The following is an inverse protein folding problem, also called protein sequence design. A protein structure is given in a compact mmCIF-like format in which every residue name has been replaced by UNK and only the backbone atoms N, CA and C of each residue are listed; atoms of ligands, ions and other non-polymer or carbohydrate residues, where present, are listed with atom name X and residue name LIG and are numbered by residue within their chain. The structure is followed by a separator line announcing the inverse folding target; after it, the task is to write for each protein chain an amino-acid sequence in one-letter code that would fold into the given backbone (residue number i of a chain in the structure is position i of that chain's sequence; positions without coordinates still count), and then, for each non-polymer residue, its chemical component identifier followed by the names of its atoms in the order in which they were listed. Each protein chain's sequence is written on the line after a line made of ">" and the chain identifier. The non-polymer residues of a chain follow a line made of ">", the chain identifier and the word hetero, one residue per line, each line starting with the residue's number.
data_IF_994664763518
#
_entry.id   IF_994664763518
#
_cell.length_a   1.000
_cell.length_b   1.000
_cell.length_c   1.000
_cell.angle_alpha   90.00
_cell.angle_beta   90.00
_cell.angle_gamma   90.00
#
_symmetry.space_group_name_H-M   'P 1'
#
loop_
_entity.id
_entity.type
_entity.pdbx_description
1 polymer ?
#
# COMPACT_ATOMS: atom_id res chain seq x y z
N UNK A 1 -79.17 35.83 -15.11
CA UNK A 1 -78.24 35.12 -16.41
C UNK A 1 -77.48 33.93 -15.08
N UNK A 2 -78.10 32.97 -15.39
CA UNK A 2 -77.31 31.86 -14.93
C UNK A 2 -75.56 31.30 -15.08
N UNK A 3 -74.89 31.49 -13.84
CA UNK A 3 -73.64 31.62 -14.10
C UNK A 3 -72.94 30.18 -14.86
N UNK A 4 -72.09 30.49 -15.81
CA UNK A 4 -71.90 29.66 -16.81
C UNK A 4 -71.43 28.36 -16.48
N UNK A 5 -71.57 26.49 -16.16
CA UNK A 5 -70.97 25.98 -15.42
C UNK A 5 -69.76 25.51 -15.72
N UNK A 6 -68.71 26.03 -16.55
CA UNK A 6 -67.44 26.30 -16.85
C UNK A 6 -66.31 26.69 -15.51
N UNK A 7 -67.03 28.09 -14.98
CA UNK A 7 -66.61 28.84 -14.03
C UNK A 7 -66.39 28.68 -12.91
N UNK A 8 -67.17 27.58 -12.98
CA UNK A 8 -67.38 26.75 -11.17
C UNK A 8 -65.91 25.63 -11.07
N UNK A 9 -65.69 25.25 -12.23
CA UNK A 9 -64.70 24.08 -12.67
C UNK A 9 -63.37 24.38 -12.93
N UNK A 10 -63.36 26.13 -13.45
CA UNK A 10 -62.21 26.79 -13.41
C UNK A 10 -61.83 26.85 -12.20
N UNK A 11 -62.75 27.60 -11.69
CA UNK A 11 -62.40 28.52 -9.58
C UNK A 11 -62.24 27.12 -9.11
N UNK A 12 -62.77 25.76 -9.15
CA UNK A 12 -62.20 24.89 -8.33
C UNK A 12 -60.89 23.91 -8.86
N UNK A 13 -60.72 24.10 -9.69
CA UNK A 13 -59.26 23.60 -10.26
C UNK A 13 -58.53 23.99 -9.90
N UNK A 14 -58.53 25.70 -10.05
CA UNK A 14 -57.20 26.36 -9.63
C UNK A 14 -57.21 26.70 -8.28
N UNK A 15 -58.47 26.81 -7.65
CA UNK A 15 -58.59 27.12 -6.03
C UNK A 15 -57.56 25.43 -5.13
N UNK A 16 -57.44 24.69 -6.38
CA UNK A 16 -56.58 23.36 -5.37
C UNK A 16 -55.17 23.28 -5.74
N UNK A 17 -55.05 23.49 -7.26
CA UNK A 17 -53.66 23.37 -7.51
C UNK A 17 -52.80 24.87 -7.38
N UNK A 18 -53.28 25.84 -7.05
CA UNK A 18 -52.60 27.36 -7.24
C UNK A 18 -51.74 27.29 -5.92
N UNK A 19 -52.30 26.71 -4.74
CA UNK A 19 -50.99 26.55 -3.32
C UNK A 19 -49.99 25.67 -3.90
N UNK A 20 -50.28 24.52 -4.62
CA UNK A 20 -48.74 23.18 -4.92
C UNK A 20 -48.20 23.96 -5.89
N UNK A 21 -48.39 25.03 -7.26
CA UNK A 21 -48.16 25.39 -8.06
C UNK A 21 -46.83 26.77 -7.49
N UNK A 22 -47.66 27.66 -6.32
CA UNK A 22 -46.76 28.49 -5.34
C UNK A 22 -45.81 27.88 -4.30
N UNK A 23 -45.89 27.06 -4.05
CA UNK A 23 -44.87 25.84 -3.23
C UNK A 23 -43.73 25.50 -3.93
N UNK A 24 -44.24 25.03 -5.41
CA UNK A 24 -43.02 24.36 -6.51
C UNK A 24 -41.98 25.47 -6.70
N UNK A 25 -42.61 26.51 -7.14
CA UNK A 25 -42.14 27.79 -7.18
C UNK A 25 -41.67 28.39 -6.14
N UNK A 26 -41.72 28.05 -5.15
CA UNK A 26 -41.11 28.56 -4.43
C UNK A 26 -39.89 27.59 -3.88
N UNK A 27 -39.40 26.63 -3.99
CA UNK A 27 -38.84 25.84 -3.42
C UNK A 27 -38.01 25.74 -5.00
N UNK A 28 -38.06 26.15 -6.30
CA UNK A 28 -37.26 26.29 -7.24
C UNK A 28 -36.10 27.14 -7.03
N UNK A 29 -37.20 28.59 -6.91
CA UNK A 29 -36.12 29.83 -6.25
C UNK A 29 -35.22 29.86 -5.18
N UNK A 30 -35.77 29.09 -3.92
CA UNK A 30 -34.68 29.00 -2.95
C UNK A 30 -33.90 27.91 -3.29
N UNK A 31 -34.05 26.63 -4.37
CA UNK A 31 -32.72 25.48 -4.79
C UNK A 31 -32.11 26.33 -5.57
N UNK A 32 -32.54 27.24 -6.52
CA UNK A 32 -31.51 28.00 -7.93
C UNK A 32 -30.68 29.00 -6.56
N UNK A 33 -30.77 29.79 -5.77
CA UNK A 33 -30.17 30.57 -4.82
C UNK A 33 -29.33 29.70 -3.93
N UNK A 34 -29.75 28.25 -3.19
CA UNK A 34 -28.62 27.20 -2.83
C UNK A 34 -27.87 27.07 -3.73
N UNK A 35 -28.01 26.78 -5.51
CA UNK A 35 -27.08 26.23 -6.12
C UNK A 35 -26.18 27.49 -6.70
N UNK A 36 -26.45 28.49 -6.60
CA UNK A 36 -25.41 29.37 -6.61
C UNK A 36 -24.41 29.49 -5.61
N UNK A 37 -25.01 29.76 -4.58
CA UNK A 37 -23.98 29.28 -3.31
C UNK A 37 -23.36 28.14 -3.52
N UNK A 38 -23.82 27.30 -3.18
CA UNK A 38 -23.04 26.25 -3.36
C UNK A 38 -21.83 25.85 -4.77
N UNK A 39 -22.42 26.58 -5.78
CA UNK A 39 -21.46 26.68 -7.04
C UNK A 39 -19.93 27.72 -6.84
N UNK A 40 -20.50 28.83 -6.23
CA UNK A 40 -19.17 29.25 -5.98
C UNK A 40 -18.34 29.01 -5.01
N UNK A 41 -19.33 28.40 -3.81
CA UNK A 41 -18.11 27.61 -2.88
C UNK A 41 -17.43 27.07 -2.77
N UNK A 42 -17.68 25.59 -4.25
CA UNK A 42 -16.92 24.91 -4.65
C UNK A 42 -15.92 25.53 -5.71
N UNK A 43 -16.21 26.42 -6.24
CA UNK A 43 -15.14 27.03 -7.37
C UNK A 43 -13.81 27.67 -6.56
N UNK A 44 -14.49 28.83 -5.20
CA UNK A 44 -13.68 29.19 -4.56
C UNK A 44 -12.71 27.99 -3.85
N UNK A 45 -12.87 27.21 -3.53
CA UNK A 45 -12.27 26.24 -2.52
C UNK A 45 -10.99 25.32 -3.50
N UNK A 46 -11.84 24.75 -4.59
CA UNK A 46 -10.94 24.41 -5.77
C UNK A 46 -9.74 25.40 -6.09
N UNK A 47 -10.07 26.40 -6.59
CA UNK A 47 -8.87 27.79 -6.85
C UNK A 47 -7.92 28.04 -5.58
N UNK A 48 -8.52 28.09 -4.01
CA UNK A 48 -7.79 27.82 -2.84
C UNK A 48 -6.39 26.50 -3.37
N UNK A 49 -7.26 25.22 -3.77
CA UNK A 49 -6.28 24.25 -3.43
C UNK A 49 -5.37 24.28 -4.74
N UNK A 50 -5.43 25.61 -5.66
CA UNK A 50 -4.53 24.94 -7.05
C UNK A 50 -5.14 24.06 -8.27
N UNK A 51 -6.00 23.43 -7.74
CA UNK A 51 -6.55 22.32 -8.49
C UNK A 51 -6.24 22.32 -9.75
N UNK A 52 -6.56 23.73 -10.88
CA UNK A 52 -5.98 23.98 -11.92
C UNK A 52 -4.74 23.79 -12.29
N UNK A 53 -3.89 24.30 -11.27
CA UNK A 53 -2.24 24.65 -11.61
C UNK A 53 -1.50 23.18 -11.50
N UNK A 54 -2.59 22.19 -10.32
CA UNK A 54 -1.36 20.95 -10.45
C UNK A 54 -2.19 19.69 -11.25
N UNK A 55 -3.37 20.11 -11.86
CA UNK A 55 -3.55 19.50 -13.06
C UNK A 55 -2.96 19.90 -14.65
N UNK A 56 -2.47 20.75 -14.19
CA UNK A 56 -1.92 21.13 -15.65
C UNK A 56 -0.27 20.44 -16.06
N UNK A 57 0.19 20.45 -14.46
CA UNK A 57 1.48 19.87 -14.26
C UNK A 57 1.40 18.50 -15.10
N UNK A 58 0.51 17.91 -14.83
CA UNK A 58 0.22 16.27 -15.19
C UNK A 58 -0.42 16.38 -16.52
N UNK A 59 -1.15 16.75 -17.19
CA UNK A 59 -1.97 16.74 -18.24
C UNK A 59 -1.84 17.55 -18.76
N UNK A 60 -1.20 17.77 -20.24
CA UNK A 60 -1.51 19.01 -21.59
C UNK A 60 -2.97 19.75 -21.40
N UNK A 61 -3.78 19.73 -20.31
CA UNK A 61 -5.24 20.05 -20.93
C UNK A 61 -5.25 21.51 -20.27
N UNK A 62 -5.73 22.13 -21.17
CA UNK A 62 -6.31 23.28 -20.72
C UNK A 62 -7.80 23.32 -20.29
N UNK A 63 -8.08 22.43 -19.60
CA UNK A 63 -9.41 22.00 -18.90
C UNK A 63 -9.56 23.16 -17.83
N UNK A 64 -10.51 23.51 -17.71
CA UNK A 64 -11.10 24.44 -16.28
C UNK A 64 -11.81 23.81 -15.39
N UNK A 65 -11.16 22.44 -14.55
CA UNK A 65 -11.51 21.72 -13.62
C UNK A 65 -12.41 22.21 -12.63
N UNK A 66 -12.13 23.64 -12.34
CA UNK A 66 -12.59 24.89 -11.19
C UNK A 66 -14.09 25.17 -12.07
N UNK A 67 -14.36 25.47 -13.01
CA UNK A 67 -15.39 25.98 -13.83
C UNK A 67 -16.33 24.38 -14.03
N UNK A 68 -16.03 23.37 -14.39
CA UNK A 68 -16.63 22.20 -14.81
C UNK A 68 -17.65 21.76 -13.31
N UNK A 69 -16.25 21.18 -12.40
CA UNK A 69 -17.10 21.05 -11.26
C UNK A 69 -18.08 21.46 -10.84
N UNK A 70 -17.97 22.97 -10.72
CA UNK A 70 -18.81 24.42 -10.03
C UNK A 70 -20.10 24.31 -10.88
N UNK A 71 -20.22 23.92 -12.04
CA UNK A 71 -21.26 23.63 -13.21
C UNK A 71 -22.01 22.41 -12.77
N UNK A 72 -21.19 21.57 -12.76
CA UNK A 72 -21.99 19.97 -12.47
C UNK A 72 -22.59 20.48 -10.74
N UNK A 73 -21.81 21.10 -9.87
CA UNK A 73 -22.87 20.85 -8.54
C UNK A 73 -24.14 22.06 -8.65
N UNK A 74 -23.81 22.98 -9.86
CA UNK A 74 -25.07 24.28 -10.16
C UNK A 74 -26.00 23.09 -10.49
N UNK A 75 -26.05 22.15 -11.14
CA UNK A 75 -27.06 21.23 -12.04
C UNK A 75 -27.49 20.58 -11.25
N UNK A 76 -26.55 19.58 -10.09
CA UNK A 76 -26.97 18.95 -9.16
C UNK A 76 -28.05 19.35 -8.57
N UNK A 77 -27.38 20.96 -7.90
CA UNK A 77 -28.33 20.84 -6.52
C UNK A 77 -29.88 22.09 -7.47
N UNK A 78 -29.60 22.35 -8.58
CA UNK A 78 -31.06 22.71 -9.18
C UNK A 78 -31.76 21.56 -9.55
N UNK A 79 -30.84 20.53 -10.14
CA UNK A 79 -31.66 19.42 -10.64
C UNK A 79 -32.72 18.99 -9.07
N UNK A 80 -31.69 19.04 -7.80
CA UNK A 80 -32.71 18.36 -6.92
C UNK A 80 -33.55 19.32 -6.07
N UNK A 81 -33.53 20.23 -6.45
CA UNK A 81 -34.70 21.95 -6.25
C UNK A 81 -35.89 21.45 -7.26
N UNK A 82 -35.61 20.95 -8.54
CA UNK A 82 -36.90 20.73 -9.49
C UNK A 82 -37.43 19.73 -9.31
N UNK A 83 -36.61 18.31 -8.74
CA UNK A 83 -37.01 17.41 -7.87
C UNK A 83 -37.98 17.32 -6.63
N UNK A 84 -37.64 18.41 -5.54
CA UNK A 84 -38.32 19.10 -4.58
C UNK A 84 -39.87 19.76 -4.95
N UNK A 85 -39.50 20.30 -5.86
CA UNK A 85 -40.56 20.98 -6.58
C UNK A 85 -41.79 20.46 -7.22
N UNK A 86 -41.01 18.88 -7.77
CA UNK A 86 -42.18 17.87 -8.78
C UNK A 86 -43.20 17.43 -7.67
N UNK A 87 -42.26 17.21 -6.12
CA UNK A 87 -42.67 16.14 -5.05
C UNK A 87 -43.98 17.24 -4.71
N UNK A 88 -43.92 18.75 -4.49
CA UNK A 88 -44.83 19.23 -4.05
C UNK A 88 -46.05 19.36 -5.18
N UNK A 89 -45.61 18.98 -6.09
CA UNK A 89 -46.93 19.45 -7.37
C UNK A 89 -47.52 17.48 -7.27
N UNK A 90 -47.09 16.88 -6.91
CA UNK A 90 -47.80 15.70 -6.69
C UNK A 90 -47.71 15.33 -8.03
N UNK A 91 -46.84 14.53 -8.65
CA UNK A 91 -46.75 14.25 -10.41
C UNK A 91 -46.95 12.82 -10.06
N UNK A 92 -47.93 12.41 -9.91
CA UNK A 92 -47.92 10.77 -9.47
C UNK A 92 -47.05 10.19 -10.89
N UNK A 93 -46.13 8.85 -10.17
CA UNK A 93 -45.05 8.81 -11.51
C UNK A 93 -43.70 9.25 -11.10
N UNK A 94 -43.49 10.25 -11.00
CA UNK A 94 -41.81 10.91 -11.23
C UNK A 94 -41.62 11.08 -9.92
N UNK A 95 -42.20 11.17 -9.08
CA UNK A 95 -41.98 11.53 -7.25
C UNK A 95 -41.57 10.66 -6.53
N UNK A 96 -42.04 9.56 -6.86
CA UNK A 96 -41.68 8.37 -5.81
C UNK A 96 -39.85 7.96 -5.91
N UNK A 97 -39.20 7.84 -6.98
CA UNK A 97 -37.96 7.42 -7.30
C UNK A 97 -37.16 9.20 -6.54
N UNK A 98 -37.13 10.08 -7.36
CA UNK A 98 -37.05 11.30 -6.83
C UNK A 98 -37.18 11.19 -5.33
N UNK A 99 -37.93 11.09 -4.49
CA UNK A 99 -37.91 11.59 -3.48
C UNK A 99 -37.26 10.37 -2.38
N UNK A 100 -36.45 9.53 -2.86
CA UNK A 100 -35.63 7.99 -2.69
C UNK A 100 -33.96 9.03 -2.60
N UNK A 101 -33.95 9.30 -4.08
CA UNK A 101 -32.80 10.03 -4.28
C UNK A 101 -32.29 11.66 -3.36
N UNK A 102 -33.59 12.29 -3.66
CA UNK A 102 -33.51 13.61 -2.38
C UNK A 102 -33.19 13.35 -0.64
N UNK A 103 -33.96 11.99 -0.24
CA UNK A 103 -33.71 11.51 0.78
C UNK A 103 -32.14 10.92 1.33
N UNK A 104 -31.63 10.33 -0.13
CA UNK A 104 -30.72 9.46 -0.28
C UNK A 104 -29.31 10.66 0.00
N UNK A 105 -29.47 12.29 -0.92
CA UNK A 105 -28.71 13.09 -0.64
C UNK A 105 -28.47 13.74 0.62
N UNK A 106 -29.61 13.65 1.18
CA UNK A 106 -29.83 14.71 2.45
C UNK A 106 -29.28 13.74 3.24
N UNK A 107 -29.22 12.12 3.57
CA UNK A 107 -29.02 11.68 4.25
C UNK A 107 -27.21 11.40 4.57
N UNK A 108 -26.47 11.33 2.76
CA UNK A 108 -25.26 11.49 2.56
C UNK A 108 -24.69 13.04 2.89
N UNK A 109 -25.33 14.31 3.24
CA UNK A 109 -24.63 15.17 3.51
C UNK A 109 -24.22 15.41 4.86
N UNK A 110 -25.10 15.13 6.11
CA UNK A 110 -24.27 15.15 7.36
C UNK A 110 -22.74 14.22 6.90
N UNK A 111 -23.03 12.70 6.18
CA UNK A 111 -21.68 12.32 6.42
C UNK A 111 -19.82 12.68 5.56
N UNK A 112 -20.62 13.42 4.39
CA UNK A 112 -19.68 14.02 3.52
C UNK A 112 -18.90 15.10 4.64
N UNK A 113 -19.99 15.81 5.39
CA UNK A 113 -19.26 16.52 6.55
C UNK A 113 -18.38 16.32 7.64
N UNK A 114 -18.87 14.84 7.93
CA UNK A 114 -18.05 14.06 8.92
C UNK A 114 -16.74 14.07 8.45
N UNK A 115 -16.86 13.20 7.43
CA UNK A 115 -15.59 12.22 6.28
C UNK A 115 -14.35 13.76 5.80
N UNK A 116 -14.88 14.79 5.45
CA UNK A 116 -14.62 15.89 5.36
C UNK A 116 -13.58 16.57 6.35
N UNK A 117 -14.11 16.68 7.61
CA UNK A 117 -13.92 17.17 9.02
C UNK A 117 -12.80 15.84 9.62
N UNK A 118 -12.79 14.56 9.37
CA UNK A 118 -11.82 13.72 9.27
C UNK A 118 -10.25 14.30 8.30
N UNK A 119 -10.89 14.15 6.89
CA UNK A 119 -10.01 14.90 6.21
C UNK A 119 -8.93 15.41 6.30
N UNK A 120 -9.20 16.74 6.66
CA UNK A 120 -8.73 18.13 7.36
C UNK A 120 -7.83 17.70 8.81
N UNK A 121 -8.49 16.57 9.69
CA UNK A 121 -7.16 16.22 10.83
C UNK A 121 -6.23 15.26 10.39
N UNK A 122 -6.58 13.97 9.32
CA UNK A 122 -6.22 13.58 8.79
C UNK A 122 -4.54 14.00 8.02
N UNK A 123 -5.13 15.08 7.37
CA UNK A 123 -3.92 16.00 6.89
C UNK A 123 -3.17 16.78 7.44
N UNK A 124 -3.73 17.50 8.89
CA UNK A 124 -3.03 18.07 9.59
C UNK A 124 -1.67 16.92 10.35
N UNK A 125 -2.50 16.07 10.75
CA UNK A 125 -1.60 15.34 11.46
C UNK A 125 -0.48 14.14 10.57
N UNK A 126 -0.85 14.26 9.48
CA UNK A 126 0.11 13.43 8.25
C UNK A 126 1.63 14.90 7.88
N UNK A 127 0.57 15.83 8.21
CA UNK A 127 1.86 16.93 8.04
C UNK A 127 2.93 17.08 9.18
N UNK A 128 2.24 17.17 10.35
CA UNK A 128 3.04 17.30 11.26
C UNK A 128 4.25 16.21 11.37
N UNK A 129 3.62 14.98 11.05
CA UNK A 129 4.19 13.96 11.88
C UNK A 129 5.28 13.74 10.26
N UNK A 130 5.25 14.27 9.08
CA UNK A 130 6.01 14.62 8.14
C UNK A 130 7.30 15.34 8.02
N UNK A 131 6.81 16.51 9.40
CA UNK A 131 8.23 17.86 9.66
C UNK A 131 8.58 17.01 10.93
N UNK A 132 8.11 16.19 11.25
CA UNK A 132 8.87 15.31 12.65
C UNK A 132 10.03 14.69 12.47
N UNK A 133 9.12 13.25 11.14
CA UNK A 133 10.38 12.74 10.63
C UNK A 133 10.97 13.04 9.60
N UNK A 134 11.00 14.02 9.20
CA UNK A 134 12.42 14.87 8.07
C UNK A 134 12.84 15.84 8.97
N UNK A 135 13.08 16.20 9.98
CA UNK A 135 13.59 16.94 11.28
C UNK A 135 14.94 15.74 11.97
N UNK A 136 13.97 14.74 12.16
CA UNK A 136 14.57 13.28 12.84
C UNK A 136 15.78 12.91 12.12
N UNK A 137 15.51 12.87 10.53
CA UNK A 137 16.23 11.90 10.04
C UNK A 137 17.52 12.71 9.49
N UNK A 138 16.80 14.09 9.23
CA UNK A 138 17.87 15.57 8.25
C UNK A 138 18.57 16.02 9.77
N UNK A 139 18.43 15.59 10.92
CA UNK A 139 19.60 15.16 12.08
C UNK A 139 20.94 14.00 12.07
N UNK A 140 20.38 13.18 11.05
CA UNK A 140 21.15 12.49 10.80
C UNK A 140 22.45 12.56 9.70
N UNK A 141 23.40 11.97 9.58
CA UNK A 141 24.37 11.99 8.79
C UNK A 141 23.90 11.30 7.40
N UNK A 142 23.19 10.42 7.36
CA UNK A 142 22.45 9.54 6.21
C UNK A 142 22.00 10.10 5.25
N UNK A 143 21.79 11.45 5.13
CA UNK A 143 22.00 12.22 3.49
C UNK A 143 23.25 12.47 2.97
N UNK A 144 24.16 13.33 3.85
CA UNK A 144 25.53 13.21 3.39
C UNK A 144 26.28 11.80 2.75
N UNK A 145 26.01 10.96 3.64
CA UNK A 145 26.53 9.72 2.99
C UNK A 145 25.95 9.07 2.01
N UNK A 146 24.45 8.80 1.30
CA UNK A 146 24.25 8.57 0.45
C UNK A 146 23.99 9.34 -0.55
N UNK A 147 24.14 10.80 -0.53
CA UNK A 147 23.60 11.60 -1.92
C UNK A 147 25.22 11.76 -2.33
N UNK A 148 26.25 11.64 -1.97
CA UNK A 148 27.78 11.83 -2.27
C UNK A 148 28.09 10.76 -3.71
N UNK A 149 27.70 9.79 -3.57
CA UNK A 149 27.25 9.14 -5.00
C UNK A 149 25.84 8.90 -6.13
N UNK A 150 24.74 9.87 -5.59
CA UNK A 150 24.00 9.93 -6.67
C UNK A 150 23.39 11.09 -6.60
N UNK A 151 22.96 11.58 -7.72
CA UNK A 151 21.67 12.86 -7.62
C UNK A 151 20.70 12.32 -7.91
N UNK A 152 20.04 12.22 -6.31
CA UNK A 152 18.80 11.70 -6.17
C UNK A 152 18.22 12.73 -4.89
N UNK A 153 17.05 12.76 -4.82
CA UNK A 153 16.39 13.27 -3.79
C UNK A 153 16.97 13.17 -2.07
N UNK A 154 17.56 14.04 -1.58
CA UNK A 154 17.94 12.86 -0.04
C UNK A 154 16.42 12.51 0.84
N UNK A 155 16.85 11.16 1.06
CA UNK A 155 16.48 10.02 2.06
C UNK A 155 15.17 10.21 3.03
N UNK A 156 16.50 11.77 3.94
CA UNK A 156 15.24 12.06 4.93
C UNK A 156 13.82 12.83 4.19
N UNK A 157 13.71 13.41 3.21
CA UNK A 157 12.70 13.85 2.51
C UNK A 157 11.70 13.02 1.67
N UNK A 158 12.45 11.61 0.91
CA UNK A 158 11.36 10.57 0.58
C UNK A 158 10.90 10.20 1.98
N UNK A 159 11.52 9.75 2.94
CA UNK A 159 11.16 9.14 4.06
C UNK A 159 10.08 9.81 4.96
N UNK A 160 9.95 11.25 4.82
CA UNK A 160 8.96 11.85 5.38
C UNK A 160 7.59 11.81 4.27
N UNK A 161 7.60 12.25 2.89
CA UNK A 161 7.00 11.55 1.83
C UNK A 161 6.07 10.77 2.71
N UNK A 162 6.73 9.37 2.44
CA UNK A 162 6.05 7.69 3.00
C UNK A 162 5.66 7.73 4.33
N UNK A 163 5.75 8.69 5.57
CA UNK A 163 5.46 9.19 6.87
C UNK A 163 3.91 9.30 5.99
N UNK A 164 4.12 10.50 5.66
CA UNK A 164 2.76 11.26 5.41
C UNK A 164 1.76 10.43 4.58
N UNK A 165 2.02 9.81 3.89
CA UNK A 165 1.31 9.12 2.60
C UNK A 165 0.87 7.59 3.83
N UNK A 166 1.73 7.02 4.91
CA UNK A 166 0.96 6.11 5.12
C UNK A 166 0.36 6.81 6.66
N UNK A 167 0.45 7.82 7.55
CA UNK A 167 -0.57 8.31 8.20
C UNK A 167 -1.75 8.42 7.76
N UNK A 168 -2.17 9.15 6.29
CA UNK A 168 -3.11 9.48 5.62
C UNK A 168 -3.72 8.60 4.97
N UNK A 169 -3.08 7.07 4.50
CA UNK A 169 -3.43 5.60 4.93
C UNK A 169 -4.13 5.44 5.37
N UNK A 170 -3.43 5.17 6.73
CA UNK A 170 -4.14 4.90 8.47
C UNK A 170 -5.47 5.61 8.68
N UNK A 171 -5.67 6.85 8.15
CA UNK A 171 -6.76 7.76 8.00
C UNK A 171 -7.74 7.35 7.43
N UNK A 172 -7.58 7.05 6.05
CA UNK A 172 -8.39 6.91 5.06
C UNK A 172 -9.73 5.88 5.49
N UNK A 173 -8.99 4.63 6.25
CA UNK A 173 -10.57 3.63 6.42
C UNK A 173 -11.50 4.53 7.17
N UNK A 174 -10.99 5.58 8.56
CA UNK A 174 -12.10 6.56 9.22
C UNK A 174 -12.51 7.31 8.10
N UNK A 175 -12.28 7.83 7.45
CA UNK A 175 -12.80 8.77 6.18
C UNK A 175 -13.94 8.06 5.59
N UNK A 176 -13.64 7.00 4.94
CA UNK A 176 -14.17 6.09 4.31
C UNK A 176 -15.61 5.58 4.92
N UNK A 177 -15.55 5.58 6.28
CA UNK A 177 -16.30 4.98 7.43
C UNK A 177 -17.26 5.80 7.73
N UNK A 178 -16.47 7.08 7.87
CA UNK A 178 -17.48 8.37 8.18
C UNK A 178 -18.68 8.16 6.54
N UNK A 179 -18.42 8.12 5.58
CA UNK A 179 -18.76 8.02 4.17
C UNK A 179 -20.07 6.84 4.58
N UNK A 180 -19.74 6.23 5.16
CA UNK A 180 -20.71 4.83 5.13
C UNK A 180 -21.01 4.15 3.94
N UNK A 181 -20.21 4.19 2.94
CA UNK A 181 -19.79 3.47 1.67
C UNK A 181 -20.23 2.33 2.01
N UNK A 182 -21.80 1.47 2.29
CA UNK A 182 -21.67 0.14 1.76
C UNK A 182 -21.19 -0.88 1.55
N UNK A 183 -20.37 -1.34 1.22
CA UNK A 183 -19.46 -2.57 0.84
C UNK A 183 -17.86 -2.19 0.71
N UNK A 184 -17.44 -1.04 0.71
CA UNK A 184 -16.13 -0.59 0.44
C UNK A 184 -15.47 -0.82 1.98
N UNK A 185 -15.82 -0.69 3.43
CA UNK A 185 -15.82 -0.85 4.81
C UNK A 185 -15.04 -2.44 4.73
N UNK A 186 -15.45 -3.68 4.24
CA UNK A 186 -14.73 -4.81 4.51
C UNK A 186 -13.30 -4.76 4.40
N UNK A 187 -13.44 -4.39 3.16
CA UNK A 187 -11.89 -4.87 2.44
C UNK A 187 -10.82 -3.50 3.25
N UNK A 188 -11.50 -2.80 3.44
CA UNK A 188 -10.49 -0.88 3.97
C UNK A 188 -9.97 -1.44 5.75
N UNK A 189 -10.87 -1.94 6.10
CA UNK A 189 -11.30 -2.30 7.51
C UNK A 189 -9.88 -3.84 7.52
N UNK A 190 -10.08 -4.55 6.51
CA UNK A 190 -9.19 -5.89 6.10
C UNK A 190 -8.17 -5.58 6.34
N UNK A 191 -7.75 -4.57 4.74
CA UNK A 191 -6.14 -4.24 5.21
C UNK A 191 -5.35 -3.22 5.82
N UNK A 192 -6.55 -2.46 6.81
CA UNK A 192 -6.16 -1.63 7.89
C UNK A 192 -5.34 -2.52 8.98
N UNK A 193 -6.15 -3.63 9.13
CA UNK A 193 -6.20 -4.57 10.55
C UNK A 193 -4.67 -5.50 10.02
N UNK A 194 -4.44 -5.61 8.71
CA UNK A 194 -3.44 -6.63 8.28
C UNK A 194 -2.00 -5.59 8.52
N UNK A 195 -2.27 -3.78 8.09
CA UNK A 195 -1.13 -3.30 8.19
C UNK A 195 -0.79 -3.05 9.80
N UNK A 196 -1.57 -2.55 10.40
CA UNK A 196 -1.45 -3.02 11.97
C UNK A 196 -1.02 -3.71 12.65
N UNK A 197 -1.11 -5.36 12.18
CA UNK A 197 -0.99 -6.67 12.68
C UNK A 197 0.85 -6.87 12.02
N UNK A 198 1.08 -6.02 10.71
CA UNK A 198 2.44 -5.83 10.57
C UNK A 198 3.25 -5.37 11.74
N UNK A 199 2.95 -4.18 12.19
CA UNK A 199 3.83 -3.16 12.97
C UNK A 199 4.54 -3.89 13.54
N UNK A 200 3.69 -4.79 15.02
CA UNK A 200 4.77 -6.12 16.05
C UNK A 200 5.54 -7.05 15.25
N UNK A 201 5.42 -7.32 14.12
CA UNK A 201 6.02 -8.67 13.21
C UNK A 201 7.66 -8.13 12.71
N UNK A 202 7.03 -6.56 12.60
CA UNK A 202 8.38 -5.86 11.62
C UNK A 202 9.62 -5.76 12.76
N UNK A 203 9.35 -5.36 14.22
CA UNK A 203 10.17 -5.09 15.37
C UNK A 203 10.51 -6.28 15.35
N UNK A 204 9.81 -7.71 15.77
CA UNK A 204 10.59 -9.11 15.46
C UNK A 204 11.57 -9.41 14.73
N UNK A 205 11.17 -9.52 13.22
CA UNK A 205 11.83 -9.36 11.80
C UNK A 205 13.07 -8.14 11.90
N UNK A 206 12.93 -7.12 12.65
CA UNK A 206 14.09 -6.02 12.87
C UNK A 206 15.01 -6.83 13.60
N UNK A 207 14.75 -6.81 14.79
CA UNK A 207 15.08 -7.64 15.78
C UNK A 207 16.22 -8.70 15.47
N UNK A 208 15.70 -9.78 14.65
CA UNK A 208 16.21 -10.81 14.24
C UNK A 208 17.25 -10.88 12.99
N UNK A 209 17.33 -9.47 12.54
CA UNK A 209 17.90 -9.41 11.29
C UNK A 209 18.73 -8.63 11.74
N UNK A 210 18.72 -8.03 12.64
CA UNK A 210 19.99 -7.15 13.76
C UNK A 210 20.82 -8.02 14.28
N UNK A 211 20.21 -9.08 14.82
CA UNK A 211 20.78 -9.61 15.65
C UNK A 211 21.79 -11.32 14.80
N UNK A 212 20.89 -11.68 14.11
CA UNK A 212 21.94 -12.95 13.30
C UNK A 212 22.83 -12.20 11.89
N UNK A 213 22.69 -10.56 11.76
CA UNK A 213 23.80 -10.10 10.60
C UNK A 213 24.80 -9.95 11.89
N UNK A 214 25.14 -9.39 12.85
CA UNK A 214 25.70 -9.38 14.19
C UNK A 214 26.60 -10.83 14.39
N UNK A 215 26.33 -11.77 14.37
CA UNK A 215 26.62 -13.00 14.88
C UNK A 215 27.34 -13.40 13.24
N UNK A 216 26.81 -13.02 11.99
CA UNK A 216 27.42 -13.66 10.70
C UNK A 216 28.68 -12.70 10.62
N UNK A 217 28.75 -11.66 10.49
CA UNK A 217 29.62 -10.77 10.52
C UNK A 217 30.93 -11.24 11.55
N UNK A 218 30.80 -11.69 12.88
CA UNK A 218 31.60 -12.18 13.74
C UNK A 218 32.04 -13.53 13.43
N UNK A 219 30.94 -14.30 12.90
CA UNK A 219 31.84 -15.91 12.22
C UNK A 219 32.36 -15.42 11.34
N UNK A 220 32.51 -15.11 10.31
CA UNK A 220 33.15 -14.71 9.12
C UNK A 220 34.57 -13.84 8.83
N UNK A 221 34.75 -13.09 10.39
CA UNK A 221 35.75 -12.44 10.96
C UNK A 221 36.61 -13.73 11.01
N UNK A 222 35.45 -14.78 12.16
CA UNK A 222 36.54 -16.08 12.92
C UNK A 222 37.45 -16.77 11.73
N UNK A 223 36.32 -16.83 11.17
CA UNK A 223 36.54 -18.20 9.60
C UNK A 223 37.39 -17.76 8.50
N UNK A 224 37.56 -16.45 8.27
CA UNK A 224 38.74 -15.58 7.39
C UNK A 224 40.05 -15.79 8.62
N UNK A 225 40.13 -15.00 10.01
CA UNK A 225 41.06 -15.42 10.23
C UNK A 225 41.96 -16.73 10.49
N UNK A 226 41.05 -17.50 10.73
CA UNK A 226 41.37 -19.09 11.44
C UNK A 226 42.07 -19.55 9.72
N UNK A 227 40.96 -19.30 8.51
CA UNK A 227 41.94 -19.68 7.58
C UNK A 227 43.37 -19.37 6.86
N UNK A 228 43.02 -17.88 7.18
CA UNK A 228 44.54 -17.11 6.84
C UNK A 228 45.70 -17.79 7.63
N UNK A 229 45.21 -17.98 8.73
CA UNK A 229 46.64 -18.48 10.09
C UNK A 229 46.99 -19.77 9.33
N UNK A 230 46.12 -21.01 9.25
CA UNK A 230 46.78 -22.20 8.66
C UNK A 230 47.35 -21.91 7.31
N UNK A 231 47.09 -20.60 6.40
CA UNK A 231 48.31 -20.39 5.34
C UNK A 231 47.65 -20.96 3.89
N UNK A 232 46.04 -21.52 4.33
CA UNK A 232 45.94 -21.61 2.87
C UNK A 232 45.45 -20.64 1.55
N UNK A 233 46.01 -19.54 2.12
CA UNK A 233 45.94 -18.53 1.25
C UNK A 233 47.43 -18.49 0.18
N UNK A 234 48.38 -19.54 1.14
CA UNK A 234 49.18 -19.52 -0.02
C UNK A 234 49.09 -20.81 -1.36
N UNK A 235 48.17 -21.36 -1.13
CA UNK A 235 47.61 -22.12 -2.12
C UNK A 235 46.79 -22.07 -3.09
N UNK A 236 46.15 -20.76 -3.37
CA UNK A 236 45.48 -19.73 -4.32
C UNK A 236 46.18 -18.78 -5.24
N UNK A 237 47.90 -18.50 -4.21
CA UNK A 237 48.66 -18.11 -5.41
C UNK A 237 49.38 -18.72 -6.50
N UNK A 238 49.41 -20.11 -6.69
CA UNK A 238 50.57 -20.97 -7.12
C UNK A 238 49.66 -20.99 -8.56
N UNK A 239 48.27 -20.27 -9.06
CA UNK A 239 47.88 -21.12 -10.29
C UNK A 239 47.49 -19.38 -10.47
N UNK A 240 47.71 -19.35 -11.72
CA UNK A 240 48.06 -18.05 -12.43
C UNK A 240 45.85 -17.86 -12.89
N UNK A 241 45.20 -18.87 -12.78
CA UNK A 241 43.60 -18.51 -12.83
C UNK A 241 42.76 -18.12 -11.42
N UNK A 242 43.73 -18.10 -10.54
CA UNK A 242 43.31 -17.92 -8.81
C UNK A 242 44.10 -16.39 -8.21
N UNK A 243 44.97 -15.91 -9.19
CA UNK A 243 45.88 -14.54 -8.76
C UNK A 243 44.43 -13.39 -8.47
N UNK A 244 44.58 -13.10 -7.04
CA UNK A 244 43.57 -12.16 -7.05
C UNK A 244 42.43 -12.61 -5.88
N UNK A 245 42.29 -13.95 -5.72
CA UNK A 245 41.28 -14.41 -4.72
C UNK A 245 41.53 -14.85 -3.95
N UNK A 246 41.71 -14.23 -2.35
CA UNK A 246 42.03 -14.83 -1.49
C UNK A 246 40.87 -16.27 -0.47
N UNK A 247 41.31 -17.55 -0.53
CA UNK A 247 40.85 -18.79 -0.39
C UNK A 247 39.96 -18.12 1.23
N UNK A 248 40.87 -17.40 2.03
CA UNK A 248 40.42 -17.08 3.64
C UNK A 248 39.06 -16.71 3.00
N UNK A 249 38.78 -15.44 1.95
CA UNK A 249 38.13 -14.18 2.09
C UNK A 249 37.01 -15.30 1.59
N UNK A 250 37.07 -16.07 0.63
CA UNK A 250 35.80 -16.99 0.16
C UNK A 250 35.28 -17.90 1.22
N UNK A 251 36.22 -18.34 1.97
CA UNK A 251 35.51 -19.18 3.31
C UNK A 251 34.87 -18.54 4.52
N UNK A 252 35.15 -17.71 4.53
CA UNK A 252 34.77 -16.18 5.34
C UNK A 252 33.54 -15.96 4.67
N UNK A 253 33.22 -15.66 4.03
CA UNK A 253 32.15 -15.15 3.13
C UNK A 253 30.94 -16.42 2.61
N UNK A 254 31.70 -17.83 2.77
CA UNK A 254 30.49 -19.15 2.65
C UNK A 254 29.99 -18.78 4.17
N UNK A 255 30.64 -18.85 4.86
CA UNK A 255 30.35 -19.00 6.24
C UNK A 255 29.47 -17.65 6.77
N UNK A 256 29.62 -16.65 6.39
CA UNK A 256 28.58 -15.33 6.55
C UNK A 256 27.32 -15.65 5.31
N UNK A 257 27.21 -15.99 4.55
CA UNK A 257 26.29 -16.68 3.69
C UNK A 257 25.49 -17.71 4.48
N UNK A 258 26.03 -18.88 5.12
CA UNK A 258 25.56 -19.87 5.85
C UNK A 258 24.71 -19.29 6.76
N UNK A 259 24.97 -18.65 7.30
CA UNK A 259 24.17 -18.00 8.64
C UNK A 259 23.11 -17.08 8.12
N UNK A 260 23.38 -16.23 7.33
CA UNK A 260 22.37 -15.15 6.85
C UNK A 260 21.75 -15.48 6.29
N UNK A 261 21.32 -16.77 5.56
CA UNK A 261 20.45 -16.95 4.69
C UNK A 261 19.05 -17.54 5.71
N UNK A 262 19.23 -18.30 6.18
CA UNK A 262 18.92 -18.99 7.58
C UNK A 262 18.14 -17.68 8.44
N UNK A 263 19.29 -17.07 8.89
CA UNK A 263 18.65 -15.89 9.98
C UNK A 263 17.41 -14.82 8.74
N UNK A 264 17.77 -14.59 7.66
CA UNK A 264 17.05 -13.22 6.72
C UNK A 264 15.70 -14.63 6.82
N UNK A 265 16.01 -16.13 6.50
CA UNK A 265 14.54 -16.71 6.69
C UNK A 265 13.70 -16.44 7.63
N UNK A 266 14.88 -16.29 8.63
CA UNK A 266 13.89 -16.57 10.43
C UNK A 266 12.81 -15.11 10.23
N UNK A 267 13.61 -14.08 10.00
CA UNK A 267 13.07 -12.93 10.32
C UNK A 267 12.33 -12.70 9.10
N UNK A 268 12.05 -13.13 7.93
CA UNK A 268 10.64 -13.02 6.79
C UNK A 268 9.98 -13.86 7.61
N UNK A 269 9.71 -14.82 7.96
CA UNK A 269 8.97 -15.71 8.95
C UNK A 269 8.55 -14.75 9.87
N UNK A 270 9.34 -14.26 10.90
CA UNK A 270 8.94 -13.54 11.62
C UNK A 270 7.94 -11.94 11.54
N UNK A 271 7.63 -11.63 10.05
CA UNK A 271 7.35 -10.31 9.44
C UNK A 271 6.23 -11.09 8.97
N UNK A 272 5.77 -12.94 9.00
CA UNK A 272 4.60 -12.98 8.35
C UNK A 272 4.00 -13.19 6.99
N UNK A 273 5.45 -13.12 6.03
CA UNK A 273 5.02 -13.04 4.62
C UNK A 273 5.47 -14.43 4.35
N UNK A 274 3.97 -14.91 4.53
CA UNK A 274 4.43 -16.68 3.88
C UNK A 274 4.43 -17.07 2.66
N UNK A 275 3.89 -15.88 1.72
CA UNK A 275 4.43 -15.44 0.16
C UNK A 275 5.63 -16.05 -0.14
N UNK A 276 6.55 -15.48 0.72
CA UNK A 276 7.66 -15.27 0.46
C UNK A 276 9.07 -16.23 1.54
N UNK A 277 8.79 -16.39 2.54
CA UNK A 277 8.79 -17.11 3.83
C UNK A 277 8.95 -18.86 3.57
N UNK A 278 7.38 -18.89 3.19
CA UNK A 278 7.75 -20.48 2.81
C UNK A 278 8.32 -21.30 1.89
N UNK A 279 8.65 -20.90 0.79
CA UNK A 279 9.40 -20.88 -0.58
C UNK A 279 10.80 -21.12 -0.29
N UNK A 280 11.11 -20.29 0.67
CA UNK A 280 12.48 -20.12 0.77
C UNK A 280 13.18 -21.22 2.05
N UNK A 281 11.89 -21.17 3.08
CA UNK A 281 12.41 -22.27 4.56
C UNK A 281 12.14 -24.06 3.19
N UNK A 282 11.55 -24.69 2.62
CA UNK A 282 11.20 -25.34 1.60
C UNK A 282 12.35 -25.80 0.72
N UNK A 283 13.34 -24.42 0.35
CA UNK A 283 14.53 -24.91 -0.06
C UNK A 283 15.79 -25.08 0.83
N UNK A 284 14.87 -24.80 1.78
CA UNK A 284 16.51 -24.84 2.81
C UNK A 284 16.22 -26.09 3.22
N UNK A 285 15.20 -26.82 3.40
CA UNK A 285 14.77 -27.70 3.78
C UNK A 285 15.53 -29.05 3.02
N UNK A 286 14.83 -29.03 1.25
CA UNK A 286 15.44 -29.44 0.44
C UNK A 286 17.25 -29.67 0.64
N UNK A 287 17.60 -28.39 1.23
CA UNK A 287 19.23 -28.32 1.36
C UNK A 287 20.21 -29.26 2.45
N UNK A 288 19.35 -29.14 3.44
CA UNK A 288 19.06 -29.52 4.66
C UNK A 288 19.07 -30.91 4.34
N UNK A 289 18.20 -31.75 3.93
CA UNK A 289 17.80 -32.96 3.15
C UNK A 289 18.97 -33.38 2.56
N UNK A 290 19.30 -32.58 1.63
CA UNK A 290 20.70 -33.54 0.86
C UNK A 290 22.23 -33.39 1.14
N UNK A 291 22.16 -32.76 2.44
CA UNK A 291 23.81 -33.26 3.28
C UNK A 291 23.33 -34.76 3.71
N UNK A 292 22.98 -35.35 4.48
CA UNK A 292 22.60 -36.53 4.69
C UNK A 292 23.27 -37.31 3.76
N UNK A 293 21.72 -37.39 2.91
CA UNK A 293 22.08 -37.77 1.09
C UNK A 293 23.02 -38.16 0.87
N UNK A 294 23.69 -37.02 0.54
CA UNK A 294 25.51 -36.89 0.11
C UNK A 294 26.40 -37.76 0.70
N UNK A 295 26.36 -37.42 2.17
CA UNK A 295 27.23 -38.19 2.83
C UNK A 295 26.79 -39.51 2.67
N UNK A 296 25.33 -40.03 2.75
CA UNK A 296 25.12 -41.80 2.40
C UNK A 296 25.77 -42.40 1.01
N UNK A 297 25.40 -41.48 0.10
CA UNK A 297 26.03 -41.83 -1.28
C UNK A 297 27.55 -42.23 -1.11
N UNK A 298 28.31 -41.10 -0.42
CA UNK A 298 29.79 -40.91 -0.44
C UNK A 298 30.30 -42.38 0.37
N UNK A 299 29.40 -42.63 1.19
CA UNK A 299 29.96 -43.38 2.11
C UNK A 299 29.51 -45.36 1.45
N UNK A 300 28.61 -45.65 0.34
CA UNK A 300 28.23 -46.28 -0.32
C UNK A 300 29.13 -46.54 -1.44
N UNK A 301 29.58 -45.57 -2.34
CA UNK A 301 30.38 -45.43 -2.93
C UNK A 301 32.27 -45.89 -2.34
N UNK A 302 32.52 -45.35 -1.48
CA UNK A 302 33.55 -45.88 -0.55
C UNK A 302 33.49 -47.18 -0.36
N UNK A 303 32.73 -47.94 0.16
CA UNK A 303 32.41 -49.06 0.86
C UNK A 303 32.22 -50.13 -0.43
N UNK A 304 31.76 -49.39 -1.80
CA UNK A 304 31.66 -50.11 -2.84
C UNK A 304 33.22 -50.21 -3.30
N UNK A 305 34.06 -49.46 -3.81
CA UNK A 305 34.90 -49.33 -4.25
C UNK A 305 35.90 -50.37 -3.26
N UNK A 306 35.98 -50.63 -2.10
CA UNK A 306 36.99 -51.23 -1.45
C UNK A 306 36.69 -52.26 -1.63
N UNK A 307 35.30 -52.72 -1.52
CA UNK A 307 35.03 -54.47 -2.20
C UNK A 307 35.51 -54.60 -3.31
N UNK A 308 35.03 -53.96 -4.62
CA UNK A 308 35.69 -54.29 -6.01
C UNK A 308 36.85 -54.31 -5.81
N UNK A 309 37.66 -53.67 -5.09
CA UNK A 309 39.14 -53.69 -5.12
C UNK A 309 39.68 -55.17 -4.59
N UNK A 310 39.22 -55.33 -3.32
CA UNK A 310 39.34 -56.91 -3.03
C UNK A 310 39.01 -58.06 -3.90
N UNK A 311 37.57 -57.78 -4.30
CA UNK A 311 37.04 -59.14 -5.26
C UNK A 311 38.20 -58.90 -6.37
N UNK A 312 38.37 -57.95 -7.27
CA UNK A 312 39.28 -58.10 -8.68
C UNK A 312 40.77 -58.52 -7.61
N UNK A 313 41.61 -58.39 -6.76
CA UNK A 313 42.76 -58.87 -5.81
C UNK A 313 42.57 -60.44 -6.25
N UNK A 314 41.54 -60.87 -5.25
CA UNK A 314 40.99 -62.50 -5.14
C UNK A 314 40.68 -63.00 -6.23
N UNK A 315 39.84 -62.02 -7.55
CA UNK A 315 40.40 -62.77 -9.14
C UNK A 315 41.40 -63.07 -9.73
N UNK A 316 42.39 -61.80 -9.88
CA UNK A 316 43.70 -62.08 -9.82
C UNK A 316 44.59 -63.38 -9.61
N UNK A 317 44.34 -63.72 -7.83
CA UNK A 317 45.55 -64.70 -7.56
C UNK A 317 44.47 -65.95 -7.96
N UNK A 318 43.46 -66.23 -8.57
CA UNK A 318 42.85 -67.43 -9.01
C UNK A 318 43.54 -67.52 -9.82
N UNK A 319 43.50 -66.13 -11.01
CA UNK A 319 43.88 -66.35 -12.67
C UNK A 319 45.03 -66.52 -12.69
N UNK A 320 46.23 -66.37 -11.85
CA UNK A 320 47.89 -65.82 -11.44
C UNK A 320 48.20 -67.86 -11.14
N UNK A 321 47.31 -68.73 -10.23
CA UNK A 321 47.30 -69.63 -9.84
C UNK A 321 46.91 -70.90 -11.01
N UNK A 322 46.34 -70.45 -12.10
CA UNK A 322 45.90 -71.77 -12.89
C UNK A 322 47.31 -71.26 -14.05
#
# INVERSE_FOLDING_TARGET
>A
MQPVPWQHSVQNSLGVYLPSVLGALAIVLIGWLVALALSAATRNLLAKFGANQRLATHTQSHVNFEHIASRVVFWAVLLLALIGAFSVLRVEGVSGPLSTLATTVMLYLPRLLLALALAVIAWLVATVVRTVVNTALGATKLDERLSQNADMQPISATMGNVAYWLVLLLFLPAIVGALQIHGLMEPLTGMTSTLLGILPNLFAAVLIGVVGWVIAKAVRGLVTNLLAATGVDRFSQGHESTQGVRLSQLGGTLAFILIIVPTLIAALDALQIDAISAPLTGMLEIFLHAVPNVLAAAAILLIAWFIGRFVAELVTRLLSNL
#
